data_IF_574668387782
#
_entry.id   IF_574668387782
#
_cell.length_a   1.000
_cell.length_b   1.000
_cell.length_c   1.000
_cell.angle_alpha   90.00
_cell.angle_beta   90.00
_cell.angle_gamma   90.00
#
_symmetry.space_group_name_H-M   'P 1'
#
loop_
_entity.id
_entity.type
_entity.pdbx_description
1 polymer ?
#
# COMPACT_ATOMS: atom_id res chain seq x y z
N UNK A 1 20.18 -17.62 8.25
CA UNK A 1 19.11 -16.75 9.34
C UNK A 1 20.11 -16.03 10.00
N UNK A 2 20.87 -15.99 10.78
CA UNK A 2 21.54 -15.37 11.62
C UNK A 2 22.05 -13.95 10.75
N UNK A 3 22.68 -13.58 9.81
CA UNK A 3 22.90 -12.51 9.09
C UNK A 3 21.90 -11.79 8.28
N UNK A 4 21.19 -12.23 7.75
CA UNK A 4 20.19 -11.28 7.11
C UNK A 4 19.68 -10.63 7.98
N UNK A 5 19.32 -10.73 9.13
CA UNK A 5 18.36 -10.14 10.59
C UNK A 5 19.49 -9.32 11.11
N UNK A 6 20.58 -9.71 11.42
CA UNK A 6 21.84 -8.57 12.23
C UNK A 6 22.14 -7.59 10.92
N UNK A 7 22.12 -7.00 9.81
CA UNK A 7 21.79 -5.82 9.23
C UNK A 7 20.62 -4.98 8.88
N UNK A 8 19.43 -5.15 9.56
CA UNK A 8 17.99 -4.28 9.82
C UNK A 8 18.49 -4.54 11.38
N UNK A 9 19.48 -4.37 12.15
CA UNK A 9 18.96 -4.05 13.52
C UNK A 9 19.27 -2.68 13.86
N UNK A 10 18.42 -2.00 13.58
CA UNK A 10 18.59 -0.48 14.07
C UNK A 10 19.15 -0.40 15.39
N UNK A 11 19.88 0.33 15.57
CA UNK A 11 20.51 0.59 16.94
C UNK A 11 19.44 0.75 17.89
N UNK A 12 19.73 0.73 19.50
CA UNK A 12 18.67 1.26 20.40
C UNK A 12 18.06 2.08 20.47
N UNK A 13 18.75 3.39 20.04
CA UNK A 13 18.50 4.64 19.48
C UNK A 13 17.57 5.28 19.02
N UNK A 14 18.21 4.45 17.22
CA UNK A 14 16.92 4.58 16.29
C UNK A 14 15.75 3.84 16.50
N UNK A 15 14.86 2.64 17.38
CA UNK A 15 14.33 2.03 17.96
C UNK A 15 13.80 2.72 18.83
N UNK A 16 14.33 3.30 19.68
CA UNK A 16 13.66 4.56 20.54
C UNK A 16 12.95 5.76 19.90
N UNK A 17 14.03 6.17 19.14
CA UNK A 17 13.41 7.62 18.52
C UNK A 17 12.03 7.24 17.26
N UNK A 18 12.35 5.83 16.57
CA UNK A 18 11.72 6.00 15.52
C UNK A 18 10.08 5.12 16.08
N UNK A 19 10.06 4.41 16.71
CA UNK A 19 8.92 3.18 17.51
C UNK A 19 8.22 2.32 16.40
N UNK A 20 8.59 2.21 15.08
CA UNK A 20 7.89 1.51 14.18
C UNK A 20 7.42 -0.01 14.65
N UNK A 21 8.13 -0.22 15.51
CA UNK A 21 7.48 -1.69 16.33
C UNK A 21 7.64 -1.87 17.78
N UNK A 22 6.76 -1.52 18.42
CA UNK A 22 6.30 -1.72 19.85
C UNK A 22 7.27 -2.53 20.57
N UNK A 23 6.88 -3.73 20.30
CA UNK A 23 7.54 -4.71 20.58
C UNK A 23 9.42 -4.85 20.58
N UNK A 24 9.95 -4.01 19.34
CA UNK A 24 11.20 -4.16 18.77
C UNK A 24 11.86 -3.17 20.08
N UNK A 25 10.93 -2.02 20.26
CA UNK A 25 11.39 -0.83 21.11
C UNK A 25 11.59 -1.58 22.54
N UNK A 26 10.72 -2.39 23.13
CA UNK A 26 10.48 -3.52 24.15
C UNK A 26 12.25 -3.87 24.22
N UNK A 27 12.18 -4.84 23.10
CA UNK A 27 13.24 -5.80 23.42
C UNK A 27 14.74 -5.31 23.51
N UNK A 28 14.73 -3.77 22.85
CA UNK A 28 16.01 -3.35 22.70
C UNK A 28 16.01 -2.05 24.36
N UNK A 29 15.21 -1.18 24.20
CA UNK A 29 15.43 -0.60 25.35
C UNK A 29 14.66 -0.87 26.51
N UNK A 30 13.93 -2.22 26.26
CA UNK A 30 13.09 -2.45 27.78
C UNK A 30 11.88 -1.98 28.21
N UNK A 31 11.30 -2.71 29.18
CA UNK A 31 9.77 -2.27 29.77
C UNK A 31 9.45 -0.82 29.83
N UNK A 32 10.90 -0.07 30.94
CA UNK A 32 10.28 1.07 31.66
C UNK A 32 10.86 1.77 30.39
N UNK A 33 11.82 2.25 29.94
CA UNK A 33 11.76 3.34 28.61
C UNK A 33 10.49 3.13 27.64
N UNK A 34 10.33 1.71 27.51
CA UNK A 34 8.90 1.58 26.43
C UNK A 34 7.93 2.22 26.90
N UNK A 35 7.38 1.67 28.17
CA UNK A 35 6.49 2.79 29.01
C UNK A 35 6.71 4.02 29.40
N UNK A 36 7.85 4.79 29.73
CA UNK A 36 8.23 6.61 29.88
C UNK A 36 7.95 7.36 28.31
N UNK A 37 7.78 6.31 27.19
CA UNK A 37 7.94 7.27 26.17
C UNK A 37 6.43 7.44 25.60
N UNK A 38 5.97 5.79 26.22
CA UNK A 38 4.22 5.90 25.86
C UNK A 38 3.71 6.84 26.73
N UNK A 39 4.10 6.56 27.63
CA UNK A 39 2.90 7.49 28.50
C UNK A 39 3.12 8.66 28.29
N UNK A 40 4.49 9.31 28.24
CA UNK A 40 4.66 10.74 27.60
C UNK A 40 4.14 11.22 26.35
N UNK A 41 4.01 10.33 25.57
CA UNK A 41 3.76 10.69 23.98
C UNK A 41 2.48 10.78 24.13
N UNK A 42 1.75 9.73 24.52
CA UNK A 42 -0.10 9.43 24.53
C UNK A 42 -0.99 9.84 25.89
N UNK A 43 -0.18 9.99 26.78
CA UNK A 43 -0.54 10.80 28.23
C UNK A 43 -0.16 12.11 28.44
N UNK A 44 0.98 12.42 28.45
CA UNK A 44 1.27 13.73 29.10
C UNK A 44 1.61 14.75 28.02
N UNK A 45 1.91 14.18 26.90
CA UNK A 45 2.30 15.21 25.80
C UNK A 45 0.63 16.08 25.13
N UNK A 46 -0.36 15.20 25.06
CA UNK A 46 -1.79 15.74 24.87
C UNK A 46 -2.02 16.17 25.59
N UNK A 47 -2.33 16.72 26.81
CA UNK A 47 -2.43 17.53 27.78
C UNK A 47 -1.60 19.21 28.13
N UNK A 48 -0.80 18.92 27.28
CA UNK A 48 -0.09 20.35 27.23
C UNK A 48 -0.08 21.08 26.58
N UNK A 49 -0.01 22.62 26.79
CA UNK A 49 -0.70 23.82 26.27
C UNK A 49 -0.11 24.02 24.83
N UNK A 50 1.30 23.67 25.06
CA UNK A 50 1.98 23.21 23.50
C UNK A 50 1.38 22.94 22.25
N UNK A 51 1.10 21.58 23.02
CA UNK A 51 0.20 20.84 22.00
C UNK A 51 -1.27 20.72 22.06
N UNK A 52 -2.18 21.71 22.30
CA UNK A 52 -3.15 22.51 21.82
C UNK A 52 -3.26 23.45 21.28
N UNK A 53 -1.95 24.08 21.54
CA UNK A 53 -1.97 25.44 20.58
C UNK A 53 -1.19 24.96 19.04
N UNK A 54 -0.41 24.09 18.99
CA UNK A 54 -0.08 23.09 17.47
C UNK A 54 -1.21 22.32 17.02
N UNK A 55 -2.01 22.10 17.66
CA UNK A 55 -3.61 21.24 16.88
C UNK A 55 -4.03 22.32 16.66
N UNK A 56 -4.31 23.55 17.58
CA UNK A 56 -5.60 24.92 17.17
C UNK A 56 -4.68 25.49 15.31
N UNK A 57 -3.38 25.85 15.36
CA UNK A 57 -3.36 26.29 14.43
C UNK A 57 -2.75 25.31 12.88
N UNK A 58 -2.44 23.85 13.29
CA UNK A 58 -2.52 22.90 12.26
C UNK A 58 -4.29 22.69 11.77
N UNK A 59 -5.16 22.86 12.55
CA UNK A 59 -6.35 23.21 12.07
C UNK A 59 -6.92 23.77 11.26
N UNK A 60 -6.59 25.21 11.70
CA UNK A 60 -6.69 26.19 11.04
C UNK A 60 -6.23 26.49 9.70
N UNK A 61 -5.00 26.01 9.64
CA UNK A 61 -4.09 25.73 7.86
C UNK A 61 -4.99 24.88 6.81
N UNK A 62 -5.56 23.61 7.72
CA UNK A 62 -5.98 22.69 7.04
C UNK A 62 -7.66 22.99 6.69
N UNK A 63 -8.07 23.93 7.47
CA UNK A 63 -9.47 24.17 6.88
C UNK A 63 -9.14 25.43 6.26
N UNK A 64 -8.26 26.10 6.31
CA UNK A 64 -8.39 27.58 5.17
C UNK A 64 -7.96 26.29 3.36
N UNK A 65 -6.95 26.04 3.89
CA UNK A 65 -6.76 24.78 2.22
C UNK A 65 -8.11 24.33 1.55
N UNK A 66 -8.85 23.45 2.17
CA UNK A 66 -9.64 22.95 1.66
C UNK A 66 -10.77 23.81 1.67
N UNK A 67 -10.95 25.05 2.36
CA UNK A 67 -11.76 26.03 1.77
C UNK A 67 -11.61 26.78 0.91
N UNK A 68 -10.37 26.42 0.33
CA UNK A 68 -9.83 27.38 -1.10
C UNK A 68 -10.22 26.39 -2.49
N UNK A 69 -10.23 25.20 -1.96
CA UNK A 69 -10.47 23.95 -3.17
C UNK A 69 -11.68 23.85 -3.54
N UNK A 70 -12.09 23.45 -5.12
CA UNK A 70 -13.26 23.42 -5.67
C UNK A 70 -12.80 21.83 -5.86
N UNK A 71 -13.75 20.83 -5.52
CA UNK A 71 -13.91 20.15 -5.89
C UNK A 71 -15.25 19.18 -7.23
N UNK A 72 -14.83 18.64 -7.73
CA UNK A 72 -16.13 18.13 -8.84
C UNK A 72 -17.06 17.24 -8.33
N UNK A 73 -18.34 17.49 -8.73
CA UNK A 73 -19.12 16.60 -8.44
C UNK A 73 -18.80 15.31 -9.19
N UNK A 74 -20.62 14.90 -9.22
CA UNK A 74 -20.82 13.64 -9.84
C UNK A 74 -20.04 13.63 -11.76
N UNK A 75 -19.44 12.53 -11.49
CA UNK A 75 -19.15 12.53 -13.49
C UNK A 75 -19.76 10.83 -13.53
N UNK A 76 -19.28 10.67 -15.29
CA UNK A 76 -20.08 9.61 -16.05
C UNK A 76 -19.30 8.29 -15.31
N UNK A 77 -18.32 8.46 -14.00
CA UNK A 77 -18.06 7.04 -13.62
C UNK A 77 -18.51 6.80 -12.28
N UNK A 78 -19.71 7.95 -11.76
CA UNK A 78 -19.94 7.90 -10.54
C UNK A 78 -21.11 6.62 -10.73
N UNK A 79 -20.91 6.13 -9.57
CA UNK A 79 -21.66 4.58 -8.74
C UNK A 79 -21.59 3.40 -10.12
N UNK A 80 -20.69 3.73 -11.02
CA UNK A 80 -20.09 2.26 -12.15
C UNK A 80 -20.13 0.72 -11.72
N UNK A 81 -19.20 1.00 -10.22
CA UNK A 81 -19.14 -0.40 -9.80
C UNK A 81 -20.16 -0.36 -8.77
N UNK A 82 -21.41 0.36 -8.27
CA UNK A 82 -22.13 0.09 -6.94
C UNK A 82 -22.54 -0.96 -6.74
N UNK A 83 -22.96 -1.58 -5.60
CA UNK A 83 -22.87 -2.81 -4.86
C UNK A 83 -21.75 -3.83 -5.04
N UNK A 84 -20.73 -3.87 -5.82
CA UNK A 84 -19.92 -4.65 -6.08
C UNK A 84 -19.37 -5.09 -4.92
N UNK A 85 -18.39 -6.58 -4.88
CA UNK A 85 -17.97 -6.46 -4.06
C UNK A 85 -15.86 -6.14 -4.22
N UNK A 86 -15.32 -5.46 -3.10
CA UNK A 86 -13.92 -5.04 -3.33
C UNK A 86 -12.93 -5.82 -3.03
N UNK A 87 -12.37 -5.80 -3.98
CA UNK A 87 -10.70 -6.15 -3.75
C UNK A 87 -10.03 -5.57 -3.97
N UNK A 88 -9.65 -4.83 -2.83
CA UNK A 88 -8.20 -4.12 -2.62
C UNK A 88 -6.70 -4.51 -2.56
N UNK A 89 -5.90 -4.55 -3.30
CA UNK A 89 -4.20 -5.24 -3.47
C UNK A 89 -3.38 -4.11 -3.45
N UNK A 90 -2.76 -4.35 -2.36
CA UNK A 90 -1.60 -3.71 -2.20
C UNK A 90 -0.28 -4.55 -2.13
N UNK A 91 0.15 -4.12 -3.67
CA UNK A 91 1.29 -4.90 -4.08
C UNK A 91 2.54 -4.67 -3.65
N UNK A 92 3.61 -5.21 -3.04
CA UNK A 92 4.83 -5.36 -2.65
C UNK A 92 5.59 -5.08 -3.47
N UNK A 93 6.18 -3.87 -3.95
CA UNK A 93 7.41 -3.46 -4.60
C UNK A 93 7.25 -3.66 -5.77
N UNK A 94 6.16 -3.35 -6.54
CA UNK A 94 5.66 -3.82 -8.29
C UNK A 94 6.38 -2.49 -8.67
N UNK A 95 7.38 -2.74 -10.02
CA UNK A 95 7.71 -1.63 -10.68
C UNK A 95 6.56 -1.73 -12.08
N UNK A 96 6.20 -0.78 -13.33
CA UNK A 96 6.19 -1.15 -14.63
C UNK A 96 6.59 -1.92 -15.09
N UNK A 97 7.93 -1.43 -15.44
CA UNK A 97 8.67 -2.65 -16.02
C UNK A 97 8.72 -4.44 -15.68
N UNK A 98 8.22 -4.66 -14.56
CA UNK A 98 7.98 -5.83 -14.13
C UNK A 98 6.69 -6.56 -14.86
N UNK A 99 5.86 -5.79 -15.31
CA UNK A 99 4.57 -6.36 -15.80
C UNK A 99 5.15 -6.53 -17.24
N UNK A 100 4.16 -7.38 -17.49
CA UNK A 100 4.16 -7.91 -18.95
C UNK A 100 4.69 -9.20 -18.97
N UNK A 101 5.40 -10.41 -19.61
CA UNK A 101 5.98 -11.51 -19.77
C UNK A 101 6.02 -12.40 -19.05
N UNK A 102 6.12 -11.91 -17.66
CA UNK A 102 6.44 -12.84 -16.77
C UNK A 102 5.12 -12.07 -15.84
N UNK A 103 4.45 -11.34 -15.79
CA UNK A 103 3.52 -11.59 -15.47
C UNK A 103 2.25 -11.24 -15.94
N UNK A 104 1.87 -12.42 -16.81
CA UNK A 104 0.73 -12.37 -17.88
C UNK A 104 -0.83 -11.60 -17.16
N UNK A 105 -0.80 -12.55 -15.76
CA UNK A 105 -2.51 -11.44 -15.35
C UNK A 105 -2.40 -10.04 -14.86
N UNK A 106 -1.55 -9.59 -14.31
CA UNK A 106 -1.28 -8.06 -14.10
C UNK A 106 -1.56 -7.61 -15.49
N UNK A 107 -0.86 -8.08 -16.68
CA UNK A 107 -0.88 -7.65 -17.96
C UNK A 107 -2.26 -7.87 -18.51
N UNK A 108 -2.49 -8.94 -18.56
CA UNK A 108 -4.01 -8.52 -18.65
C UNK A 108 -5.40 -8.16 -18.21
N UNK A 109 -5.30 -7.51 -16.74
CA UNK A 109 -5.97 -7.04 -15.64
C UNK A 109 -5.93 -5.78 -16.07
N UNK A 110 -4.60 -5.08 -16.79
CA UNK A 110 -4.30 -3.45 -16.62
C UNK A 110 -4.73 -3.50 -18.06
N UNK A 111 -4.62 -4.00 -18.75
CA UNK A 111 -5.03 -4.10 -20.46
C UNK A 111 -6.26 -4.18 -20.67
N UNK A 112 -7.28 -5.18 -19.53
CA UNK A 112 -8.86 -5.16 -19.79
C UNK A 112 -9.17 -3.89 -18.98
N UNK A 113 -8.97 -3.78 -17.79
CA UNK A 113 -9.88 -2.38 -16.83
C UNK A 113 -9.26 -1.26 -17.53
N UNK A 114 -9.22 -0.27 -16.31
CA UNK A 114 -9.19 1.15 -16.05
C UNK A 114 -7.08 1.22 -15.64
N UNK A 115 -6.38 1.28 -16.49
CA UNK A 115 -5.17 1.76 -16.41
C UNK A 115 -4.70 3.13 -15.92
N UNK A 116 -3.73 3.10 -14.69
CA UNK A 116 -3.21 4.88 -14.58
C UNK A 116 -2.14 4.77 -15.38
N UNK A 117 -1.83 5.63 -16.41
CA UNK A 117 -0.35 5.80 -17.10
C UNK A 117 0.99 6.48 -16.49
N UNK A 118 -0.01 7.32 -15.71
CA UNK A 118 1.17 8.42 -15.01
C UNK A 118 0.72 8.39 -12.94
N UNK A 119 0.91 7.18 -12.96
CA UNK A 119 0.11 6.97 -11.27
C UNK A 119 1.87 7.13 -10.15
N UNK A 120 2.32 7.83 -9.23
CA UNK A 120 2.87 7.67 -8.64
C UNK A 120 2.25 7.37 -6.99
N UNK A 121 3.87 6.74 -6.29
CA UNK A 121 3.26 6.31 -4.77
C UNK A 121 4.73 6.42 -4.30
N UNK A 122 4.41 8.27 -3.72
CA UNK A 122 5.85 8.92 -3.07
C UNK A 122 5.45 8.53 -1.40
N UNK A 123 6.68 8.32 -1.02
CA UNK A 123 7.55 7.81 0.32
C UNK A 123 7.60 8.68 1.50
N UNK A 124 6.07 8.48 2.10
CA UNK A 124 6.17 9.76 3.32
C UNK A 124 7.25 9.21 4.98
N UNK A 125 7.88 9.58 5.54
CA UNK A 125 7.46 9.24 6.49
C UNK A 125 8.62 8.29 7.10
N UNK A 126 9.35 7.95 6.20
CA UNK A 126 10.13 6.64 5.88
C UNK A 126 9.86 5.41 6.16
N UNK A 127 8.64 5.08 5.98
CA UNK A 127 8.49 4.05 5.73
C UNK A 127 6.89 3.51 5.09
N UNK A 128 7.79 3.16 4.07
CA UNK A 128 6.89 3.37 2.77
C UNK A 128 5.57 2.40 2.39
N UNK A 129 6.22 0.86 2.96
CA UNK A 129 4.30 0.51 2.79
C UNK A 129 3.30 0.77 3.92
N UNK A 130 4.10 1.16 4.74
CA UNK A 130 2.80 1.26 5.99
C UNK A 130 2.26 3.34 5.58
N UNK A 131 2.77 3.78 4.96
CA UNK A 131 2.67 5.21 3.91
C UNK A 131 1.28 5.30 2.95
N UNK A 132 1.75 4.04 1.95
CA UNK A 132 0.89 3.52 1.03
C UNK A 132 -0.36 3.16 1.39
N UNK A 133 -0.12 2.29 2.41
CA UNK A 133 -1.59 1.19 3.60
C UNK A 133 -2.27 2.50 4.04
N UNK A 134 -1.62 3.45 4.67
CA UNK A 134 -2.14 4.29 5.28
C UNK A 134 -3.11 5.57 4.31
N UNK A 135 -2.09 6.00 3.08
CA UNK A 135 -2.74 6.65 1.96
C UNK A 135 -3.92 6.39 1.28
N UNK A 136 -3.93 4.64 0.86
CA UNK A 136 -5.04 4.11 -0.09
C UNK A 136 -6.57 4.08 0.66
N UNK A 137 -6.08 3.89 2.13
CA UNK A 137 -7.21 3.64 2.97
C UNK A 137 -7.77 5.44 3.52
N UNK A 138 -6.93 5.99 3.51
CA UNK A 138 -7.56 7.55 4.25
C UNK A 138 -7.43 8.68 3.57
N UNK A 139 -6.75 8.57 2.39
CA UNK A 139 -6.87 9.47 1.31
C UNK A 139 -6.03 10.62 1.76
N UNK A 140 -4.90 10.26 3.01
CA UNK A 140 -4.02 11.38 3.40
C UNK A 140 -2.61 10.53 3.87
N UNK A 141 -1.53 11.50 3.54
CA UNK A 141 -0.44 11.25 3.90
C UNK A 141 0.18 11.56 5.33
N UNK A 142 1.01 10.73 5.56
CA UNK A 142 1.98 10.37 7.04
C UNK A 142 2.48 11.82 6.73
N UNK A 143 3.48 12.84 7.90
CA UNK A 143 4.02 13.36 8.08
C UNK A 143 5.18 13.28 7.52
N UNK A 144 5.47 13.88 6.68
CA UNK A 144 6.84 14.13 6.61
C UNK A 144 7.87 14.50 7.35
N UNK A 145 8.01 14.71 8.37
CA UNK A 145 8.76 15.27 9.50
C UNK A 145 8.88 13.87 10.39
N UNK A 146 8.50 12.66 9.71
CA UNK A 146 9.15 11.13 10.77
C UNK A 146 7.20 11.17 11.54
N UNK A 147 6.74 10.59 11.38
CA UNK A 147 5.71 9.47 11.73
C UNK A 147 5.77 8.19 11.75
N UNK A 148 5.44 7.12 12.91
CA UNK A 148 5.58 5.91 12.83
C UNK A 148 4.01 5.42 12.95
N UNK A 149 3.94 4.40 12.35
CA UNK A 149 3.09 3.14 12.86
C UNK A 149 2.14 3.79 13.95
N UNK A 150 2.93 3.89 14.91
CA UNK A 150 2.56 3.73 16.38
C UNK A 150 1.84 4.94 16.34
N UNK A 151 2.34 5.91 15.60
CA UNK A 151 1.76 7.56 16.27
C UNK A 151 0.21 7.69 15.44
N UNK A 152 -0.16 6.71 14.94
CA UNK A 152 -1.33 6.76 14.10
C UNK A 152 -2.42 5.61 14.77
N UNK A 153 -2.21 4.79 15.46
CA UNK A 153 -2.79 3.70 16.16
C UNK A 153 -4.09 4.09 17.05
N UNK A 154 -3.96 5.34 17.77
CA UNK A 154 -4.53 5.81 18.84
C UNK A 154 -6.02 6.51 18.14
N UNK A 155 -5.91 6.92 16.84
CA UNK A 155 -6.33 7.75 16.03
C UNK A 155 -8.25 6.80 15.78
N UNK A 156 -8.76 7.20 15.48
CA UNK A 156 -10.64 6.66 14.86
C UNK A 156 -10.72 7.23 13.09
N UNK A 157 -10.63 6.60 12.01
CA UNK A 157 -9.93 7.02 10.80
C UNK A 157 -12.05 6.72 10.50
N UNK A 158 -12.48 7.57 10.78
CA UNK A 158 -14.28 7.43 10.08
C UNK A 158 -13.97 7.68 8.82
N UNK A 159 -13.44 8.72 8.25
CA UNK A 159 -13.19 9.17 6.51
C UNK A 159 -12.62 8.08 5.91
N UNK A 160 -11.91 6.57 6.79
CA UNK A 160 -11.43 5.63 5.64
C UNK A 160 -12.30 4.76 4.89
N UNK A 161 -11.71 3.92 3.87
CA UNK A 161 -12.72 3.48 2.61
C UNK A 161 -13.36 2.37 3.77
N UNK A 162 -13.20 1.73 4.63
CA UNK A 162 -13.79 0.61 5.06
C UNK A 162 -14.96 1.07 6.13
N UNK A 163 -14.49 2.12 6.65
CA UNK A 163 -15.30 2.82 7.71
C UNK A 163 -16.54 3.35 6.88
N UNK A 164 -16.09 3.60 5.60
CA UNK A 164 -17.34 3.78 4.67
C UNK A 164 -18.49 3.19 3.92
N UNK A 165 -17.63 1.75 3.57
CA UNK A 165 -18.38 1.19 3.09
C UNK A 165 -19.04 0.05 4.47
N UNK A 166 -18.71 0.29 5.52
CA UNK A 166 -18.92 -0.35 6.64
C UNK A 166 -20.55 -0.20 6.69
N UNK A 167 -20.87 1.62 6.33
CA UNK A 167 -21.78 1.91 6.86
C UNK A 167 -23.12 1.96 5.93
N UNK A 168 -22.01 1.36 4.32
CA UNK A 168 -23.05 1.28 3.11
C UNK A 168 -23.35 -0.46 3.41
N UNK A 169 -23.15 -0.85 4.42
CA UNK A 169 -23.36 -2.98 4.79
C UNK A 169 -22.44 -3.68 4.00
N UNK A 170 -21.47 -3.42 3.66
CA UNK A 170 -20.10 -3.88 3.51
C UNK A 170 -19.48 -4.81 4.65
N UNK A 171 -19.10 -5.94 4.86
CA UNK A 171 -17.75 -6.77 5.68
C UNK A 171 -16.52 -6.25 5.13
N UNK A 172 -15.81 -5.72 6.17
CA UNK A 172 -14.83 -5.33 5.74
C UNK A 172 -12.88 -6.09 6.49
N UNK A 173 -12.16 -6.72 5.66
CA UNK A 173 -11.00 -7.51 6.37
C UNK A 173 -9.76 -7.07 5.33
N UNK A 174 -8.97 -7.35 6.67
CA UNK A 174 -7.64 -6.66 6.51
C UNK A 174 -6.73 -8.46 5.75
N UNK A 175 -6.33 -8.76 4.87
CA UNK A 175 -5.08 -10.04 4.73
C UNK A 175 -3.91 -9.79 4.79
N UNK A 176 -2.50 -10.53 5.55
CA UNK A 176 -1.67 -10.25 5.44
C UNK A 176 -0.88 -11.21 6.12
N UNK A 177 0.60 -11.57 5.52
CA UNK A 177 0.94 -12.19 6.25
C UNK A 177 1.57 -12.13 7.60
N UNK A 178 2.20 -10.95 7.88
CA UNK A 178 3.02 -10.45 8.90
C UNK A 178 1.89 -10.66 10.14
N UNK A 179 2.34 -11.05 11.03
CA UNK A 179 2.25 -10.64 12.50
C UNK A 179 1.17 -9.59 13.03
N UNK A 180 0.66 -9.43 13.57
CA UNK A 180 -0.69 -8.56 13.75
C UNK A 180 0.11 -7.19 14.54
N UNK A 181 1.54 -7.52 15.20
CA UNK A 181 1.87 -6.31 16.17
C UNK A 181 3.14 -5.76 15.09
N UNK A 182 3.11 -6.30 13.92
CA UNK A 182 4.05 -5.71 12.63
C UNK A 182 3.25 -4.37 12.08
N UNK A 183 3.60 -3.08 12.60
CA UNK A 183 3.41 -2.01 11.95
C UNK A 183 1.84 -1.73 13.12
N UNK A 184 1.77 -2.30 14.30
CA UNK A 184 0.65 -2.77 14.62
C UNK A 184 -0.84 -2.60 14.66
N UNK A 185 -0.72 -3.71 13.03
CA UNK A 185 -1.76 -3.69 12.68
C UNK A 185 -3.17 -4.25 13.12
N UNK A 186 -3.05 -5.25 13.80
CA UNK A 186 -4.05 -5.54 14.85
C UNK A 186 -4.49 -4.69 15.75
N UNK A 187 -4.35 -3.28 15.54
CA UNK A 187 -5.21 -2.55 16.13
C UNK A 187 -5.37 -1.16 15.19
N UNK A 188 -4.69 -1.01 14.50
CA UNK A 188 -4.74 0.27 13.17
C UNK A 188 -5.67 -0.67 12.15
N UNK A 189 -5.97 -1.55 11.40
CA UNK A 189 -6.75 -2.25 10.63
C UNK A 189 -8.26 -1.82 11.50
N UNK A 190 -8.67 -2.40 12.59
CA UNK A 190 -9.84 -1.79 13.38
C UNK A 190 -10.14 -0.14 13.41
N UNK A 191 -9.02 0.03 14.01
CA UNK A 191 -9.53 1.72 13.77
C UNK A 191 -9.58 2.45 12.27
N UNK A 192 -9.30 1.74 11.30
CA UNK A 192 -9.49 2.20 10.10
C UNK A 192 -11.07 1.41 9.69
N UNK A 193 -11.33 0.87 10.89
CA UNK A 193 -13.29 0.40 10.25
C UNK A 193 -13.39 -0.82 9.55
N UNK A 194 -11.51 -1.81 9.66
CA UNK A 194 -11.96 -2.80 9.54
C UNK A 194 -12.32 -3.70 10.44
N UNK A 195 -13.52 -4.93 10.15
CA UNK A 195 -13.46 -6.10 11.45
C UNK A 195 -12.81 -6.85 11.70
N UNK A 196 -11.49 -7.24 11.19
CA UNK A 196 -10.84 -8.13 11.32
C UNK A 196 -8.94 -7.92 10.24
N UNK A 197 -8.12 -7.91 11.38
CA UNK A 197 -6.72 -8.30 10.86
C UNK A 197 -6.45 -10.03 10.63
N UNK A 198 -6.74 -10.38 9.36
CA UNK A 198 -6.52 -11.13 9.18
C UNK A 198 -4.74 -12.39 8.84
N UNK A 199 -4.25 -12.37 9.90
CA UNK A 199 -2.97 -13.05 9.46
C UNK A 199 -2.60 -14.58 9.24
N UNK A 200 -1.79 -14.51 8.14
CA UNK A 200 -2.15 -16.09 7.47
C UNK A 200 -1.34 -16.80 8.34
N UNK A 201 -0.39 -16.80 9.22
CA UNK A 201 0.63 -17.57 10.45
C UNK A 201 -0.66 -18.09 11.41
N UNK A 202 -1.90 -17.19 11.34
CA UNK A 202 -2.61 -18.34 12.53
C UNK A 202 -3.30 -19.32 11.73
N UNK A 203 -3.46 -19.49 10.15
CA UNK A 203 -4.28 -21.15 9.77
C UNK A 203 -2.90 -21.29 8.99
N UNK A 204 -1.61 -21.79 9.63
CA UNK A 204 -0.30 -22.57 8.90
C UNK A 204 0.05 -23.08 10.31
N UNK A 205 0.10 -24.90 10.17
CA UNK A 205 0.72 -25.76 10.72
C UNK A 205 2.58 -25.23 11.19
N UNK A 206 3.25 -25.82 12.29
CA UNK A 206 4.52 -25.31 12.10
C UNK A 206 4.87 -26.28 10.75
N UNK A 207 4.95 -27.07 10.53
CA UNK A 207 5.55 -27.63 9.40
C UNK A 207 5.30 -27.41 7.76
N UNK A 208 4.39 -26.32 8.17
CA UNK A 208 4.42 -25.42 6.86
C UNK A 208 5.03 -24.22 6.50
N UNK A 209 6.48 -24.19 7.03
CA UNK A 209 7.59 -22.53 7.15
C UNK A 209 7.69 -22.64 5.88
N UNK A 210 7.74 -23.30 4.78
CA UNK A 210 8.30 -23.01 3.30
C UNK A 210 7.07 -22.62 2.56
N UNK A 211 5.56 -22.71 2.82
CA UNK A 211 4.78 -21.91 2.45
C UNK A 211 4.06 -20.57 3.06
N UNK A 212 4.96 -20.12 3.78
CA UNK A 212 4.65 -19.25 4.50
C UNK A 212 4.75 -17.69 4.09
N UNK A 213 5.58 -17.48 2.56
CA UNK A 213 6.10 -16.35 2.07
C UNK A 213 5.36 -16.07 0.67
N UNK A 214 4.20 -16.75 0.47
CA UNK A 214 3.34 -16.83 -0.54
C UNK A 214 2.35 -16.72 -0.59
N UNK A 215 1.67 -15.58 -1.30
CA UNK A 215 0.36 -14.67 -0.94
C UNK A 215 -0.48 -15.91 -1.55
N UNK A 216 -0.24 -16.91 -2.23
CA UNK A 216 -1.32 -17.69 -2.92
C UNK A 216 -2.24 -18.22 -2.05
N UNK A 217 -0.98 -18.62 -0.61
CA UNK A 217 -1.41 -19.27 0.25
C UNK A 217 -3.05 -18.54 1.01
N UNK A 218 -3.47 -17.54 0.45
CA UNK A 218 -4.57 -16.93 0.88
C UNK A 218 -5.94 -18.06 0.35
N UNK A 219 -5.77 -18.52 -0.82
CA UNK A 219 -6.86 -19.46 -1.28
C UNK A 219 -6.14 -20.26 -1.36
N UNK A 220 -5.30 -21.14 -1.30
CA UNK A 220 -4.77 -22.56 -1.36
C UNK A 220 -4.77 -23.08 0.33
N UNK A 221 -4.90 -22.05 1.46
CA UNK A 221 -5.49 -22.83 2.60
C UNK A 221 -7.04 -22.74 2.60
N UNK A 222 -7.33 -23.91 2.96
CA UNK A 222 -9.33 -23.72 2.88
C UNK A 222 -9.70 -22.79 4.41
N UNK A 223 -8.90 -22.73 5.77
CA UNK A 223 -9.27 -21.83 6.49
C UNK A 223 -9.50 -20.06 6.40
N UNK A 224 -8.14 -19.88 5.85
CA UNK A 224 -8.05 -18.59 4.68
C UNK A 224 -8.96 -18.10 4.03
N UNK A 225 -9.27 -18.89 2.49
CA UNK A 225 -10.44 -19.11 1.61
C UNK A 225 -11.53 -18.39 2.39
N UNK A 226 -11.98 -19.74 3.31
CA UNK A 226 -13.58 -19.11 4.17
C UNK A 226 -13.37 -17.81 4.62
N UNK A 227 -12.35 -17.39 5.11
CA UNK A 227 -12.46 -15.87 5.73
C UNK A 227 -12.42 -15.08 4.64
N UNK A 228 -11.96 -14.88 3.39
CA UNK A 228 -12.26 -14.21 2.00
C UNK A 228 -13.33 -13.64 1.24
N UNK A 229 -14.36 -14.97 2.04
CA UNK A 229 -15.43 -14.97 1.24
C UNK A 229 -16.66 -14.71 2.24
N UNK A 230 -17.72 -14.22 1.73
CA UNK A 230 -19.04 -14.38 2.84
C UNK A 230 -20.21 -14.25 1.87
N UNK A 231 -21.47 -15.10 2.42
CA UNK A 231 -22.33 -14.80 1.92
C UNK A 231 -23.77 -14.02 2.12
N UNK A 232 -23.95 -12.93 1.45
CA UNK A 232 -25.29 -12.34 1.26
C UNK A 232 -25.19 -11.11 2.19
N UNK A 233 -24.16 -10.36 1.89
CA UNK A 233 -23.44 -9.08 2.07
C UNK A 233 -22.20 -8.63 0.88
N UNK A 234 -22.17 -7.60 0.40
CA UNK A 234 -20.98 -7.19 0.22
C UNK A 234 -19.46 -7.13 0.66
N UNK A 235 -18.30 -6.98 -0.05
CA UNK A 235 -17.34 -7.55 0.88
C UNK A 235 -16.47 -6.55 0.98
N UNK A 236 -15.43 -5.67 1.03
CA UNK A 236 -14.15 -4.92 1.06
C UNK A 236 -13.26 -5.76 1.84
N UNK A 237 -12.28 -6.65 0.84
CA UNK A 237 -11.43 -7.40 0.93
C UNK A 237 -9.86 -6.45 0.71
N UNK A 238 -9.04 -6.06 1.57
CA UNK A 238 -7.79 -5.55 1.47
C UNK A 238 -6.28 -6.76 1.91
N UNK A 239 -6.04 -6.63 0.75
CA UNK A 239 -4.89 -7.59 0.77
C UNK A 239 -3.74 -7.05 0.83
N UNK A 240 -2.41 -6.90 1.47
CA UNK A 240 -1.60 -6.78 2.00
C UNK A 240 -0.66 -8.04 1.28
N UNK A 241 0.35 -7.31 0.15
CA UNK A 241 1.17 -8.67 -0.48
C UNK A 241 2.73 -8.84 0.61
N UNK A 242 3.17 -9.39 0.23
CA UNK A 242 4.60 -9.57 0.84
C UNK A 242 5.55 -10.35 -0.47
N UNK A 243 5.01 -11.24 -1.56
CA UNK A 243 5.86 -12.18 -2.25
C UNK A 243 7.35 -11.07 -2.97
N UNK A 244 6.55 -9.65 -3.39
CA UNK A 244 8.09 -9.16 -4.19
C UNK A 244 8.66 -8.08 -3.20
N UNK A 245 8.45 -8.62 -1.84
CA UNK A 245 9.62 -8.00 -0.64
C UNK A 245 11.11 -8.42 -1.40
N UNK A 246 12.06 -7.16 -0.95
CA UNK A 246 13.55 -7.51 -1.20
C UNK A 246 13.99 -8.82 0.13
N UNK A 247 15.15 -8.70 -0.05
CA UNK A 247 15.95 -8.09 -0.70
C UNK A 247 16.02 -9.89 -2.12
N UNK A 248 16.55 -9.20 -3.17
CA UNK A 248 16.96 -9.84 -4.73
C UNK A 248 17.73 -10.69 -4.70
N UNK A 249 17.98 -11.87 -4.11
CA UNK A 249 18.60 -12.47 -3.82
C UNK A 249 18.36 -13.86 -3.93
N UNK A 250 18.97 -14.98 -4.85
CA UNK A 250 18.66 -16.47 -4.90
C UNK A 250 18.83 -17.23 -3.90
N UNK A 251 19.46 -16.79 -2.65
CA UNK A 251 19.57 -17.37 -0.85
C UNK A 251 18.68 -16.55 -0.35
N UNK A 252 18.22 -15.62 -1.19
CA UNK A 252 17.13 -15.19 -0.20
C UNK A 252 15.73 -16.32 0.31
N UNK A 253 15.12 -16.43 1.81
CA UNK A 253 14.46 -17.42 1.64
C UNK A 253 12.93 -17.58 0.65
N UNK A 254 12.36 -16.93 0.35
CA UNK A 254 11.62 -16.56 -0.60
C UNK A 254 11.75 -17.00 -2.37
N UNK A 255 12.95 -16.45 -2.40
CA UNK A 255 13.59 -16.80 -3.78
C UNK A 255 14.07 -17.88 -4.17
N UNK A 256 14.79 -18.95 -2.93
CA UNK A 256 15.22 -19.85 -2.79
C UNK A 256 13.84 -21.10 -2.98
N UNK A 257 13.00 -20.71 -2.65
CA UNK A 257 11.70 -21.71 -2.41
C UNK A 257 11.13 -21.37 -4.05
N UNK A 258 10.89 -20.19 -4.29
CA UNK A 258 10.03 -19.71 -5.75
C UNK A 258 10.82 -20.42 -6.72
N UNK A 259 12.69 -20.34 -6.43
CA UNK A 259 12.86 -20.76 -7.82
C UNK A 259 13.07 -22.15 -7.92
N UNK A 260 12.34 -23.39 -6.86
CA UNK A 260 11.97 -24.30 -6.99
C UNK A 260 10.91 -24.16 -7.60
N UNK A 261 9.93 -23.83 -7.85
CA UNK A 261 8.63 -23.57 -8.62
C UNK A 261 8.74 -23.30 -10.32
N UNK A 262 9.93 -22.21 -10.35
CA UNK A 262 10.18 -21.56 -11.04
C UNK A 262 11.58 -21.33 -11.49
N UNK A 263 12.26 -22.75 -11.79
CA UNK A 263 13.83 -22.39 -12.12
C UNK A 263 14.74 -22.00 -13.16
N UNK A 264 13.48 -21.54 -14.28
CA UNK A 264 13.97 -21.09 -15.32
C UNK A 264 14.16 -19.34 -14.89
N UNK A 265 13.89 -19.17 -13.89
CA UNK A 265 14.13 -17.33 -13.50
C UNK A 265 15.65 -17.22 -12.85
N UNK A 266 16.16 -18.45 -12.46
CA UNK A 266 17.87 -18.32 -12.24
C UNK A 266 18.70 -18.08 -13.69
N UNK A 267 19.52 -17.23 -13.53
CA UNK A 267 20.10 -16.56 -14.43
C UNK A 267 19.69 -15.84 -16.10
N UNK A 268 18.06 -15.96 -15.83
CA UNK A 268 17.03 -15.24 -16.87
C UNK A 268 17.70 -13.95 -17.22
N UNK A 269 18.26 -13.12 -17.04
CA UNK A 269 19.00 -12.08 -17.07
C UNK A 269 20.56 -11.50 -17.51
N UNK A 270 21.12 -12.64 -16.79
CA UNK A 270 22.42 -12.42 -16.30
C UNK A 270 22.76 -11.55 -15.03
N UNK A 271 21.76 -10.85 -14.40
CA UNK A 271 21.86 -10.18 -13.38
C UNK A 271 20.85 -10.70 -12.07
N UNK A 272 21.35 -11.40 -10.93
CA UNK A 272 20.72 -12.07 -10.04
C UNK A 272 19.51 -11.10 -9.59
N UNK A 273 19.76 -9.58 -9.19
CA UNK A 273 18.70 -8.80 -8.97
C UNK A 273 17.63 -8.74 -9.69
N UNK A 274 17.59 -8.96 -10.82
CA UNK A 274 16.63 -8.92 -11.94
C UNK A 274 16.01 -9.82 -11.88
N UNK A 275 16.71 -11.13 -11.66
CA UNK A 275 16.31 -12.16 -11.78
C UNK A 275 15.11 -12.78 -10.61
N UNK A 276 15.70 -12.34 -9.75
CA UNK A 276 14.33 -12.48 -8.11
C UNK A 276 13.71 -11.66 -8.38
N UNK A 277 13.67 -10.16 -8.79
CA UNK A 277 12.39 -9.25 -9.14
C UNK A 277 11.36 -10.24 -9.85
N UNK A 278 11.80 -10.18 -11.45
CA UNK A 278 11.14 -10.98 -12.47
C UNK A 278 10.46 -12.20 -11.41
N UNK A 279 10.86 -12.81 -10.61
CA UNK A 279 10.50 -14.01 -10.32
C UNK A 279 9.71 -13.88 -8.97
N UNK A 280 9.86 -12.55 -8.07
CA UNK A 280 8.69 -12.14 -7.25
C UNK A 280 7.90 -11.69 -7.41
N UNK A 281 7.95 -10.62 -8.40
CA UNK A 281 6.57 -10.24 -9.45
C UNK A 281 5.44 -11.38 -9.99
N UNK A 282 6.49 -12.44 -10.53
CA UNK A 282 5.78 -13.55 -10.52
C UNK A 282 4.75 -14.37 -9.75
N UNK A 283 5.09 -14.29 -8.71
CA UNK A 283 4.17 -14.56 -7.39
C UNK A 283 3.40 -13.83 -7.14
N UNK A 284 3.61 -12.74 -7.16
CA UNK A 284 2.35 -11.48 -7.20
C UNK A 284 1.49 -11.49 -8.23
N UNK A 285 1.99 -12.02 -9.52
CA UNK A 285 1.23 -12.46 -10.59
C UNK A 285 0.01 -13.79 -10.42
N UNK A 286 1.04 -14.83 -9.68
CA UNK A 286 0.29 -16.25 -9.58
C UNK A 286 -0.99 -15.58 -7.95
N UNK A 287 -0.99 -14.86 -7.49
CA UNK A 287 -2.12 -14.27 -6.42
C UNK A 287 -3.00 -14.11 -7.19
N UNK A 288 -2.87 -13.09 -8.20
CA UNK A 288 -4.29 -12.63 -9.17
C UNK A 288 -4.70 -13.54 -9.68
N UNK A 289 -4.02 -14.25 -10.56
CA UNK A 289 -4.49 -15.77 -11.20
C UNK A 289 -4.96 -17.01 -10.30
N UNK A 290 -5.03 -16.60 -9.13
CA UNK A 290 -5.67 -17.29 -8.33
C UNK A 290 -7.41 -16.91 -7.75
N UNK A 291 -7.05 -15.43 -7.42
CA UNK A 291 -7.82 -14.34 -7.17
C UNK A 291 -8.73 -14.73 -7.89
N UNK A 292 -8.74 -14.82 -9.31
CA UNK A 292 -9.72 -14.87 -10.78
C UNK A 292 -10.12 -16.12 -10.69
N UNK A 293 -9.38 -17.24 -10.47
CA UNK A 293 -10.16 -18.58 -10.50
C UNK A 293 -11.21 -18.81 -9.06
N UNK A 294 -10.91 -18.63 -7.97
CA UNK A 294 -12.25 -18.24 -6.90
C UNK A 294 -12.82 -17.45 -7.20
N UNK A 295 -12.62 -16.69 -7.30
CA UNK A 295 -13.83 -15.75 -7.90
C UNK A 295 -14.68 -16.02 -9.06
N UNK A 296 -14.25 -16.83 -9.89
CA UNK A 296 -14.99 -17.81 -11.30
C UNK A 296 -15.48 -18.86 -10.31
N UNK A 297 -15.11 -19.56 -9.60
CA UNK A 297 -15.71 -20.75 -8.90
C UNK A 297 -16.48 -21.25 -7.94
N UNK A 298 -16.49 -19.59 -7.44
CA UNK A 298 -17.31 -18.93 -6.56
C UNK A 298 -18.78 -18.22 -7.06
N UNK A 299 -18.93 -18.13 -8.67
CA UNK A 299 -19.75 -17.44 -9.08
C UNK A 299 -19.77 -15.31 -8.88
N UNK A 300 -19.13 -15.18 -7.98
CA UNK A 300 -18.55 -13.52 -7.92
C UNK A 300 -17.94 -12.84 -9.05
N UNK A 301 -17.21 -13.43 -9.99
CA UNK A 301 -16.26 -12.99 -10.72
C UNK A 301 -16.87 -11.74 -11.38
N UNK A 302 -17.92 -11.74 -11.99
CA UNK A 302 -19.14 -10.48 -12.27
C UNK A 302 -19.42 -9.12 -11.43
N UNK A 303 -19.43 -9.67 -10.36
CA UNK A 303 -20.10 -9.04 -8.95
C UNK A 303 -18.46 -8.09 -7.92
N UNK A 304 -17.37 -8.51 -8.44
CA UNK A 304 -16.52 -8.10 -8.35
C UNK A 304 -15.23 -7.42 -8.94
N UNK A 305 -14.90 -5.65 -8.21
CA UNK A 305 -14.22 -4.74 -8.24
C UNK A 305 -12.57 -5.09 -8.00
N UNK A 306 -11.26 -5.67 -8.83
CA UNK A 306 -10.41 -5.53 -8.34
C UNK A 306 -9.50 -4.74 -8.61
N UNK A 307 -8.78 -4.05 -7.24
CA UNK A 307 -7.88 -2.77 -7.14
C UNK A 307 -6.80 -3.11 -7.58
N UNK A 308 -5.81 -3.17 -8.22
CA UNK A 308 -4.24 -3.14 -8.09
C UNK A 308 -3.37 -1.53 -7.68
N UNK A 309 -3.14 -1.64 -6.68
CA UNK A 309 -1.92 -0.78 -5.89
C UNK A 309 -0.46 -0.76 -5.60
N UNK A 310 0.77 -0.25 -6.13
CA UNK A 310 1.77 -0.51 -5.71
C UNK A 310 2.09 0.42 -4.15
N UNK A 311 2.27 -0.26 -3.49
CA UNK A 311 2.85 0.33 -2.21
C UNK A 311 4.09 1.24 -2.28
N UNK A 312 5.14 1.05 -2.77
CA UNK A 312 6.47 1.80 -3.43
C UNK A 312 7.36 0.93 -4.85
N UNK A 313 8.24 1.92 -5.56
CA UNK A 313 8.57 1.45 -6.48
C UNK A 313 10.06 0.33 -5.37
N UNK A 314 10.92 -0.53 -6.34
CA UNK A 314 11.96 -1.54 -5.99
C UNK A 314 13.04 -0.62 -4.93
N UNK A 315 12.96 -0.28 -4.32
CA UNK A 315 14.01 0.79 -3.40
C UNK A 315 15.00 -0.35 -3.08
N UNK A 316 14.45 -1.19 -2.52
CA UNK A 316 15.81 -2.22 -2.04
C UNK A 316 16.65 -3.01 -3.52
N UNK A 317 16.58 -2.54 -4.59
CA UNK A 317 17.26 -3.15 -5.55
C UNK A 317 18.66 -2.48 -5.57
N UNK A 318 19.71 -2.72 -5.56
CA UNK A 318 21.26 -2.34 -4.70
C UNK A 318 21.87 -1.58 -6.53
N UNK A 319 21.68 -2.35 -7.60
CA UNK A 319 22.05 -2.05 -8.86
C UNK A 319 21.27 -1.02 -9.76
N UNK A 320 21.74 0.31 -8.56
CA UNK A 320 20.45 1.60 -8.84
C UNK A 320 20.82 2.19 -10.69
N UNK A 321 22.19 1.47 -11.44
CA UNK A 321 22.08 1.81 -12.83
C UNK A 321 21.22 0.57 -13.46
N UNK A 322 21.09 -0.28 -13.55
CA UNK A 322 20.03 -1.32 -13.37
C UNK A 322 18.67 -0.84 -13.42
N UNK A 323 18.75 -0.22 -12.34
CA UNK A 323 17.36 0.12 -12.33
C UNK A 323 16.74 1.25 -12.58
N UNK A 324 17.41 2.05 -13.18
CA UNK A 324 17.13 3.05 -14.05
C UNK A 324 17.14 2.65 -15.80
N UNK A 325 18.15 2.05 -16.11
CA UNK A 325 18.15 1.51 -17.30
C UNK A 325 16.22 0.69 -17.27
N UNK A 326 16.06 -0.58 -16.44
CA UNK A 326 14.77 -1.05 -16.55
C UNK A 326 13.72 -0.11 -16.41
N UNK A 327 13.51 1.05 -15.45
CA UNK A 327 12.71 1.70 -15.69
C UNK A 327 12.27 2.67 -16.96
N UNK A 328 13.35 2.99 -17.39
CA UNK A 328 13.91 4.00 -18.64
C UNK A 328 13.62 5.28 -18.25
N UNK A 329 13.86 5.48 -17.22
CA UNK A 329 13.66 6.73 -16.47
C UNK A 329 15.13 7.27 -15.90
N UNK A 330 15.33 8.15 -16.13
CA UNK A 330 16.73 8.99 -15.81
C UNK A 330 16.90 10.08 -14.37
N UNK A 331 15.66 10.40 -13.56
CA UNK A 331 15.65 11.12 -12.67
C UNK A 331 14.93 10.16 -11.34
N UNK A 332 14.90 10.16 -10.33
CA UNK A 332 14.70 9.84 -9.31
C UNK A 332 13.59 9.58 -8.78
N UNK A 333 12.81 10.94 -8.94
CA UNK A 333 11.24 11.07 -8.90
C UNK A 333 10.29 10.06 -9.81
N UNK A 334 11.22 9.63 -10.91
CA UNK A 334 10.28 8.79 -11.87
C UNK A 334 10.72 7.61 -11.45
N UNK A 335 11.13 7.48 -10.55
CA UNK A 335 11.20 5.81 -9.29
C UNK A 335 10.35 5.43 -9.11
N UNK A 336 9.22 6.45 -8.56
CA UNK A 336 7.97 6.39 -7.58
C UNK A 336 7.02 6.38 -8.38
N UNK A 337 6.73 6.30 -9.77
CA UNK A 337 6.02 5.91 -11.10
C UNK A 337 5.91 4.12 -10.48
N UNK A 338 4.75 3.74 -10.36
CA UNK A 338 4.62 2.27 -10.12
C UNK A 338 2.75 1.64 -11.28
N UNK A 339 2.57 0.63 -11.04
CA UNK A 339 1.55 0.18 -11.42
C UNK A 339 0.24 0.39 -10.83
N UNK A 340 -0.82 0.89 -11.30
CA UNK A 340 -2.04 1.31 -10.71
C UNK A 340 -2.94 0.55 -11.64
N UNK A 341 -4.23 -0.09 -10.81
CA UNK A 341 -5.56 -0.59 -11.90
C UNK A 341 -6.99 -0.58 -11.09
N UNK A 342 -7.99 -0.37 -12.18
CA UNK A 342 -8.86 -1.04 -11.38
C UNK A 342 -9.60 -2.03 -12.47
N UNK A 343 -9.99 -3.07 -12.59
CA UNK A 343 -10.67 -4.11 -12.90
C UNK A 343 -11.78 -4.80 -12.76
N UNK A 344 -12.81 -5.30 -13.51
CA UNK A 344 -14.12 -5.67 -13.13
C UNK A 344 -14.73 -6.30 -14.58
N UNK A 345 -15.24 -7.99 -14.76
CA UNK A 345 -15.29 -8.16 -15.79
C UNK A 345 -16.03 -7.07 -16.78
N UNK A 346 -16.88 -6.32 -16.19
CA UNK A 346 -17.83 -5.67 -17.34
C UNK A 346 -17.39 -4.26 -17.42
N UNK A 347 -15.92 -3.91 -16.92
CA UNK A 347 -15.81 -2.47 -17.23
C UNK A 347 -15.06 -2.69 -18.70
N UNK A 348 -14.97 -1.45 -19.28
CA UNK A 348 -14.60 -1.35 -20.46
C UNK A 348 -13.07 -0.74 -20.58
N UNK A 349 -11.90 -0.92 -21.25
CA UNK A 349 -11.31 -0.89 -21.08
C UNK A 349 -10.25 0.64 -20.96
N UNK A 350 -9.74 1.36 -20.27
CA UNK A 350 -9.63 2.90 -20.33
C UNK A 350 -8.33 3.34 -19.94
N UNK A 351 -7.54 3.80 -20.65
CA UNK A 351 -6.20 4.58 -20.41
C UNK A 351 -6.11 5.70 -19.45
N UNK A 352 -6.38 6.26 -18.38
CA UNK A 352 -6.08 7.38 -17.67
C UNK A 352 -4.98 7.92 -17.77
N UNK A 353 -4.91 8.91 -18.14
CA UNK A 353 -3.10 9.56 -18.64
C UNK A 353 -3.20 10.89 -17.96
N UNK A 354 -3.54 10.74 -16.71
CA UNK A 354 -3.01 11.63 -16.03
C UNK A 354 -2.44 11.22 -14.87
N UNK A 355 -1.73 12.82 -14.50
CA UNK A 355 -0.38 12.79 -13.08
C UNK A 355 -1.37 12.09 -11.66
N UNK A 356 -1.46 11.49 -11.32
CA UNK A 356 -2.11 11.08 -9.99
C UNK A 356 -0.80 9.90 -9.12
N UNK A 357 -1.44 10.01 -7.77
CA UNK A 357 -0.54 9.88 -6.53
C UNK A 357 -1.67 9.05 -5.71
N UNK A 358 -0.73 7.94 -4.72
CA UNK A 358 -0.92 7.45 -3.87
C UNK A 358 -3.11 7.90 -3.29
N UNK A 359 -3.03 9.10 -3.08
CA UNK A 359 -4.28 10.06 -2.62
C UNK A 359 -5.65 9.93 -3.37
N UNK A 360 -5.17 9.71 -4.42
CA UNK A 360 -6.32 10.24 -5.40
C UNK A 360 -6.83 8.94 -5.42
N UNK A 361 -6.27 7.68 -5.06
CA UNK A 361 -7.16 6.43 -5.30
C UNK A 361 -8.33 6.52 -4.12
N UNK A 362 -8.67 6.84 -2.57
CA UNK A 362 -9.73 6.45 -1.83
C UNK A 362 -10.54 7.60 -2.74
N UNK A 363 -11.00 8.60 -3.14
CA UNK A 363 -11.50 9.34 -3.97
C UNK A 363 -12.22 8.93 -4.99
N UNK A 364 -11.72 8.32 -5.48
CA UNK A 364 -11.32 7.78 -7.17
C UNK A 364 -12.33 6.41 -7.05
N UNK A 365 -12.63 5.36 -6.06
CA UNK A 365 -12.88 4.59 -5.20
C UNK A 365 -14.62 4.66 -4.92
N UNK A 366 -14.45 6.00 -4.31
CA UNK A 366 -15.68 6.55 -3.50
C UNK A 366 -16.32 6.54 -4.64
N UNK A 367 -16.16 7.39 -5.68
CA UNK A 367 -16.78 7.86 -6.88
C UNK A 367 -17.02 6.83 -7.68
N UNK A 368 -16.22 5.84 -7.93
CA UNK A 368 -17.08 4.64 -9.09
C UNK A 368 -17.39 3.62 -7.89
N UNK A 369 -17.86 3.54 -6.74
CA UNK A 369 -18.95 2.96 -6.02
C UNK A 369 -19.85 3.75 -5.18
N UNK A 370 -20.37 4.75 -6.08
CA UNK A 370 -21.25 5.64 -5.69
C UNK A 370 -21.40 5.79 -4.26
N UNK A 371 -20.36 6.36 -3.24
CA UNK A 371 -20.34 5.99 -2.04
C UNK A 371 -19.87 7.74 -2.02
N UNK A 372 -21.13 8.38 -1.33
CA UNK A 372 -20.79 9.52 -0.87
C UNK A 372 -20.37 9.68 0.53
N UNK A 373 -18.93 10.47 0.90
CA UNK A 373 -18.34 11.21 1.92
C UNK A 373 -19.05 12.61 2.22
N UNK A 374 -18.81 12.74 3.47
CA UNK A 374 -18.89 13.90 4.02
C UNK A 374 -17.52 14.90 4.62
N UNK A 375 -16.48 13.84 4.14
CA UNK A 375 -15.35 14.36 4.42
C UNK A 375 -14.31 14.52 2.63
N UNK A 376 -13.53 15.95 3.32
CA UNK A 376 -12.72 16.53 2.23
C UNK A 376 -11.16 14.96 2.45
N UNK A 377 -10.44 15.44 1.18
CA UNK A 377 -9.47 14.75 1.36
C UNK A 377 -8.13 15.04 0.30
N UNK A 378 -7.56 14.71 0.74
CA UNK A 378 -6.05 15.67 0.27
C UNK A 378 -6.19 15.70 -1.66
N UNK A 379 -5.93 14.18 -1.98
CA UNK A 379 -6.56 13.27 -2.75
C UNK A 379 -7.72 13.99 -3.89
N UNK A 380 -8.04 13.51 -5.10
CA UNK A 380 -9.10 13.62 -5.69
C UNK A 380 -9.53 12.95 -6.90
N UNK A 381 -10.81 12.83 -6.94
CA UNK A 381 -11.25 12.00 -7.87
C UNK A 381 -10.49 12.14 -9.05
N UNK A 382 -10.30 10.92 -9.89
CA UNK A 382 -9.04 10.82 -11.22
C UNK A 382 -10.00 10.94 -12.32
N UNK A 383 -11.22 11.17 -12.31
CA UNK A 383 -12.38 10.66 -13.21
C UNK A 383 -12.89 12.92 -12.66
N UNK A 384 -12.86 13.07 -12.03
CA UNK A 384 -12.78 14.92 -12.10
C UNK A 384 -12.63 15.70 -13.28
N UNK A 385 -13.27 15.82 -13.96
CA UNK A 385 -12.86 16.91 -14.94
C UNK A 385 -12.37 17.96 -15.16
N UNK A 386 -11.78 18.65 -13.50
CA UNK A 386 -11.81 20.07 -13.08
C UNK A 386 -10.42 19.67 -12.51
N UNK A 387 -9.90 18.37 -12.43
CA UNK A 387 -8.53 18.09 -11.93
C UNK A 387 -7.67 17.60 -12.57
N UNK A 388 -6.57 18.38 -12.76
CA UNK A 388 -5.29 18.54 -13.91
C UNK A 388 -4.44 17.49 -13.84
N UNK A 389 -4.61 16.80 -12.55
CA UNK A 389 -3.48 15.73 -11.52
C UNK A 389 -2.13 16.26 -10.96
N UNK A 390 -1.65 15.67 -10.17
CA UNK A 390 -0.70 16.29 -9.13
C UNK A 390 -0.16 15.47 -8.72
N UNK A 391 1.35 15.16 -8.31
CA UNK A 391 1.60 14.09 -7.30
C UNK A 391 2.46 15.06 -6.57
N UNK A 392 2.74 14.85 -5.11
CA UNK A 392 3.64 15.78 -4.36
C UNK A 392 4.46 14.44 -3.61
N UNK A 393 5.96 14.84 -3.55
CA UNK A 393 6.72 14.23 -3.24
C UNK A 393 6.58 14.74 -1.53
N UNK A 394 7.70 13.44 -0.99
CA UNK A 394 8.13 13.94 0.54
C UNK A 394 9.03 15.14 0.54
N UNK A 395 9.84 15.11 -0.06
CA UNK A 395 10.98 16.56 0.23
C UNK A 395 10.01 18.11 -0.54
N UNK A 396 9.21 17.61 -0.76
CA UNK A 396 8.47 18.82 -1.54
C UNK A 396 8.57 18.92 -3.23
N UNK A 397 9.21 18.31 -3.27
CA UNK A 397 8.89 17.94 -5.42
C UNK A 397 7.62 17.88 -5.90
N UNK A 398 7.65 17.88 -7.08
CA UNK A 398 6.21 17.88 -7.19
C UNK A 398 6.09 17.53 -8.83
N UNK A 399 4.76 16.84 -9.59
CA UNK A 399 5.00 16.38 -10.97
C UNK A 399 3.66 17.22 -10.71
N UNK A 400 3.44 17.70 -12.30
CA UNK A 400 1.60 17.89 -12.60
C UNK A 400 2.25 17.53 -14.01
N UNK A 401 1.09 17.07 -15.32
CA UNK A 401 1.39 16.99 -16.25
C UNK A 401 2.99 16.50 -17.24
N UNK A 402 3.23 17.50 -18.01
CA UNK A 402 4.75 17.72 -18.34
C UNK A 402 6.14 18.39 -17.32
N UNK A 403 5.11 19.01 -16.69
CA UNK A 403 6.08 20.21 -15.05
C UNK A 403 6.45 18.99 -14.25
N UNK A 404 7.43 19.12 -13.49
CA UNK A 404 8.41 18.80 -12.80
C UNK A 404 9.02 20.07 -11.64
N UNK A 405 9.04 19.99 -10.46
CA UNK A 405 9.59 20.73 -9.81
C UNK A 405 10.31 20.56 -8.51
N UNK A 406 11.69 20.49 -8.38
CA UNK A 406 12.27 19.39 -7.06
C UNK A 406 12.88 20.59 -6.51
N UNK A 407 12.77 19.85 -5.26
CA UNK A 407 13.05 20.94 -4.16
C UNK A 407 14.79 20.62 -4.18
N UNK A 408 15.35 21.73 -3.84
CA UNK A 408 16.91 21.68 -3.70
C UNK A 408 17.35 22.14 -2.36
N UNK A 409 16.61 21.68 -1.45
CA UNK A 409 17.16 21.64 0.28
C UNK A 409 17.70 20.66 0.70
N UNK A 410 18.64 20.01 -0.46
CA UNK A 410 19.63 18.85 0.41
C UNK A 410 20.89 19.68 -0.31
N UNK A 411 21.11 20.38 -0.94
CA UNK A 411 22.40 20.86 -1.33
C UNK A 411 23.11 21.72 -0.60
N UNK A 412 22.45 21.77 0.88
CA UNK A 412 23.41 22.57 1.77
C UNK A 412 24.05 22.20 2.96
N UNK A 413 24.04 20.48 3.19
CA UNK A 413 24.55 20.02 4.25
C UNK A 413 26.15 19.41 4.10
N UNK A 414 27.31 19.79 2.51
CA UNK A 414 28.24 19.35 2.63
C UNK A 414 29.12 20.49 2.04
N UNK A 415 29.17 21.77 3.07
CA UNK A 415 30.25 22.96 2.83
C UNK A 415 31.02 23.14 4.40
#
# INVERSE_FOLDING_TARGET
>A
LGDVYKRQVQSAEAAYDNMFNAHRLYQVCGLYQTLEKDIYKNGIYPLTPSYAAAQKAGKAEINAYFAGRTVGGDNKMTGLLEGKNVVLVLMESMDDWMIGKYTPTLERLMSEGISFTHFYTPGYGGIRTFNSEFCVNTGSFLSSQGGYAFDYITNTYTQSLASLLTQEGYSAKTFHYNDPSFYSRGVFSPAMGYSEYVCYGDYIGADEEDLLYDDQLLFDNPGLNAEFFREGQPALNFIITRSAHLSYKYNEVLSYWALKKYPEFRGLTGNEETDCAYLKARLVDDLFARLLQELEDKGQLDNTVIIGVTDHYTYGYKDEASLYALSGVDDALLLEKTPCFIWSADLQPMKVDKTLNTSDLLPTMLNLLGVDSPYDYIGRDAFDPTYEGYALFSDGSWISGDIASVSYTHLRAHE
#
